data_IF_231554635967
#
_entry.id   IF_231554635967
#
_cell.length_a   1.000
_cell.length_b   1.000
_cell.length_c   1.000
_cell.angle_alpha   90.00
_cell.angle_beta   90.00
_cell.angle_gamma   90.00
#
_symmetry.space_group_name_H-M   'P 1'
#
loop_
_entity.id
_entity.type
_entity.pdbx_description
1 polymer ?
#
# COMPACT_ATOMS: atom_id res chain seq x y z
N UNK A 1 13.67 -25.90 14.43
CA UNK A 1 14.87 -24.71 14.56
C UNK A 1 15.24 -24.94 15.99
N UNK A 2 17.07 -24.49 15.85
CA UNK A 2 17.61 -24.62 17.54
C UNK A 2 16.41 -23.17 17.86
N UNK A 3 16.50 -23.72 19.59
CA UNK A 3 15.89 -22.92 20.49
C UNK A 3 16.08 -21.66 20.95
N UNK A 4 18.01 -21.67 20.67
CA UNK A 4 18.85 -20.05 21.17
C UNK A 4 18.58 -19.17 19.53
N UNK A 5 18.77 -19.88 18.65
CA UNK A 5 18.38 -18.83 17.40
C UNK A 5 17.09 -19.00 17.61
N UNK A 6 16.08 -19.40 17.59
CA UNK A 6 14.39 -19.16 17.50
C UNK A 6 14.26 -17.93 18.69
N UNK A 7 14.95 -17.68 19.79
CA UNK A 7 14.52 -16.44 21.09
C UNK A 7 15.39 -15.70 20.69
N UNK A 8 16.59 -15.77 19.81
CA UNK A 8 17.38 -14.09 19.33
C UNK A 8 16.48 -14.07 18.00
N UNK A 9 16.06 -14.44 17.42
CA UNK A 9 15.25 -13.77 16.27
C UNK A 9 14.00 -13.34 16.44
N UNK A 10 12.60 -14.28 17.85
CA UNK A 10 11.80 -13.34 18.64
C UNK A 10 12.27 -12.14 19.13
N UNK A 11 13.33 -11.68 19.30
CA UNK A 11 13.64 -10.83 19.58
C UNK A 11 13.95 -9.35 18.84
N UNK A 12 14.71 -9.53 18.07
CA UNK A 12 14.80 -8.86 17.02
C UNK A 12 13.63 -8.57 15.93
N UNK A 13 12.43 -9.61 16.50
CA UNK A 13 11.30 -9.30 15.38
C UNK A 13 10.27 -8.35 16.44
N UNK A 14 10.15 -8.21 17.70
CA UNK A 14 9.93 -7.28 18.41
C UNK A 14 10.31 -6.54 18.56
N UNK A 15 11.44 -6.01 18.51
CA UNK A 15 12.11 -5.06 18.31
C UNK A 15 12.10 -3.91 17.22
N UNK A 16 11.63 -4.70 15.92
CA UNK A 16 11.43 -4.79 14.79
C UNK A 16 9.75 -3.92 14.78
N UNK A 17 9.13 -4.74 15.44
CA UNK A 17 7.60 -4.11 15.59
C UNK A 17 7.83 -2.73 16.33
N UNK A 18 8.04 -3.23 17.45
CA UNK A 18 8.36 -1.64 18.36
C UNK A 18 8.95 -0.66 18.05
N UNK A 19 10.32 -0.31 16.72
CA UNK A 19 10.72 0.58 15.62
C UNK A 19 9.16 0.98 15.00
N UNK A 20 8.92 0.35 14.30
CA UNK A 20 7.49 0.81 13.54
C UNK A 20 6.53 1.74 14.18
N UNK A 21 6.53 1.69 15.40
CA UNK A 21 5.46 2.47 16.46
C UNK A 21 6.41 3.82 16.63
N UNK A 22 7.83 3.89 16.95
CA UNK A 22 8.45 5.32 16.34
C UNK A 22 8.27 5.88 15.31
N UNK A 23 8.26 5.09 14.09
CA UNK A 23 7.97 6.09 13.03
C UNK A 23 6.27 6.39 12.45
N UNK A 24 6.05 7.38 13.63
CA UNK A 24 4.54 7.80 14.16
C UNK A 24 3.86 8.10 12.74
N UNK A 25 4.37 8.19 11.35
CA UNK A 25 3.49 8.25 10.00
C UNK A 25 3.32 6.42 9.52
N UNK A 26 4.05 5.78 9.82
CA UNK A 26 3.83 4.73 9.57
C UNK A 26 3.15 4.11 10.23
N UNK A 27 3.17 4.42 11.19
CA UNK A 27 2.35 3.40 12.55
C UNK A 27 1.06 4.19 12.34
N UNK A 28 0.62 5.44 12.10
CA UNK A 28 -1.03 5.99 11.45
C UNK A 28 -1.42 5.38 10.38
N UNK A 29 -0.36 5.22 9.48
CA UNK A 29 -0.99 4.41 7.75
C UNK A 29 -1.58 3.22 8.48
N UNK A 30 -0.40 2.29 9.00
CA UNK A 30 -1.06 0.64 9.43
C UNK A 30 -1.65 1.12 10.16
N UNK A 31 -2.19 1.69 11.11
CA UNK A 31 -3.75 1.82 12.12
C UNK A 31 -5.16 2.21 11.33
N UNK A 32 -4.56 2.87 10.63
CA UNK A 32 -5.70 3.55 9.24
C UNK A 32 -5.99 2.13 8.47
N UNK A 33 -4.85 1.54 8.06
CA UNK A 33 -5.12 0.14 7.13
C UNK A 33 -5.45 -1.17 8.03
N UNK A 34 -5.21 -1.22 9.37
CA UNK A 34 -5.91 -2.38 10.68
C UNK A 34 -7.56 -2.00 10.64
N UNK A 35 -7.96 -0.89 10.62
CA UNK A 35 -9.03 -0.15 10.47
C UNK A 35 -9.91 -0.50 9.54
N UNK A 36 -9.43 0.39 8.52
CA UNK A 36 -10.33 -0.48 6.92
C UNK A 36 -10.54 -1.41 6.68
N UNK A 37 -9.39 -2.81 6.98
CA UNK A 37 -9.11 -3.94 6.29
C UNK A 37 -9.88 -4.83 7.60
N UNK A 38 -10.15 -4.58 8.55
CA UNK A 38 -10.69 -5.30 10.08
C UNK A 38 -11.60 -6.52 9.23
N UNK A 39 -10.70 -7.86 9.83
CA UNK A 39 -11.52 -9.13 9.48
C UNK A 39 -11.02 -9.82 8.18
N UNK A 40 -9.88 -9.08 7.83
CA UNK A 40 -9.11 -9.42 6.20
C UNK A 40 -7.43 -9.56 6.56
N UNK A 41 -7.02 -10.61 5.96
CA UNK A 41 -5.47 -10.86 6.20
C UNK A 41 -4.79 -9.32 5.63
N UNK A 42 -5.36 -8.07 4.84
CA UNK A 42 -4.63 -7.10 4.62
C UNK A 42 -4.68 -6.30 6.22
N UNK A 43 -5.60 -6.35 7.16
CA UNK A 43 -5.04 -6.01 8.35
C UNK A 43 -3.92 -6.22 9.15
N UNK A 44 -3.37 -7.81 9.04
CA UNK A 44 -2.25 -8.21 9.58
C UNK A 44 -0.97 -7.69 9.02
N UNK A 45 -0.36 -7.08 10.19
CA UNK A 45 0.97 -6.76 9.80
C UNK A 45 2.15 -7.76 9.71
N UNK A 46 2.38 -7.88 8.77
CA UNK A 46 3.33 -8.58 7.87
C UNK A 46 4.55 -8.98 8.85
N UNK A 47 4.39 -8.32 10.06
CA UNK A 47 5.04 -8.73 11.65
C UNK A 47 4.42 -9.49 12.86
N UNK A 48 3.15 -9.79 12.01
CA UNK A 48 2.01 -10.32 13.52
C UNK A 48 1.98 -8.84 14.51
N UNK A 49 1.88 -9.76 15.33
CA UNK A 49 2.04 -8.72 16.70
C UNK A 49 2.70 -9.13 17.91
N UNK A 50 3.59 -8.73 18.79
CA UNK A 50 3.85 -8.33 20.08
C UNK A 50 3.74 -9.91 21.02
N UNK A 51 2.52 -10.13 20.50
CA UNK A 51 1.94 -11.05 21.62
C UNK A 51 2.06 -12.68 20.79
N UNK A 52 1.66 -12.28 19.58
CA UNK A 52 2.06 -13.50 18.70
C UNK A 52 3.84 -13.72 18.39
N UNK A 53 4.24 -12.79 18.32
CA UNK A 53 6.16 -13.17 18.26
C UNK A 53 6.27 -14.17 19.75
N UNK A 54 5.72 -13.40 20.91
CA UNK A 54 6.02 -13.68 22.14
C UNK A 54 5.72 -15.60 22.40
N UNK A 55 4.24 -15.61 21.56
CA UNK A 55 4.00 -17.12 21.75
C UNK A 55 4.77 -18.23 20.52
N UNK A 56 5.58 -17.69 20.14
CA UNK A 56 6.49 -18.54 19.15
C UNK A 56 7.14 -19.22 19.72
N UNK A 57 7.58 -20.78 19.15
CA UNK A 57 8.47 -21.47 19.88
C UNK A 57 9.06 -22.48 18.47
N UNK A 58 10.04 -23.09 19.01
CA UNK A 58 10.72 -24.09 17.96
C UNK A 58 9.98 -24.88 17.06
N UNK A 59 9.02 -25.33 17.18
CA UNK A 59 7.99 -26.46 17.32
C UNK A 59 7.39 -25.63 15.97
N UNK A 60 6.68 -24.47 16.59
CA UNK A 60 5.59 -23.80 15.67
C UNK A 60 6.16 -23.26 14.53
N UNK A 61 7.65 -22.47 14.68
CA UNK A 61 8.26 -22.06 13.18
C UNK A 61 8.51 -23.30 12.18
N UNK A 62 8.71 -24.18 12.75
CA UNK A 62 9.36 -25.40 11.99
C UNK A 62 8.04 -26.18 11.00
N UNK A 63 7.22 -26.01 11.93
CA UNK A 63 5.56 -26.26 11.45
C UNK A 63 5.38 -25.63 10.24
N UNK A 64 5.34 -24.41 10.81
CA UNK A 64 5.17 -23.20 9.55
C UNK A 64 6.09 -23.13 8.01
N UNK A 65 7.29 -23.28 8.81
CA UNK A 65 8.06 -23.70 7.58
C UNK A 65 7.72 -24.52 6.93
N UNK A 66 7.70 -25.99 7.16
CA UNK A 66 7.35 -27.06 6.76
C UNK A 66 5.68 -26.69 5.57
N UNK A 67 4.95 -26.12 5.98
CA UNK A 67 3.73 -25.82 5.45
C UNK A 67 4.14 -24.81 4.52
N UNK A 68 4.81 -23.72 4.91
CA UNK A 68 4.86 -23.38 3.49
C UNK A 68 6.03 -23.54 2.24
N UNK A 69 6.76 -24.49 2.58
CA UNK A 69 7.24 -25.43 1.62
C UNK A 69 6.22 -26.31 1.01
N UNK A 70 5.27 -26.80 1.50
CA UNK A 70 4.55 -28.10 0.62
C UNK A 70 2.84 -27.52 0.22
N UNK A 71 2.74 -25.95 0.87
CA UNK A 71 1.63 -25.31 0.20
C UNK A 71 1.65 -24.19 -0.76
N UNK A 72 2.93 -23.45 -0.43
CA UNK A 72 3.47 -21.98 -1.05
C UNK A 72 3.37 -22.13 -2.59
N UNK A 73 3.07 -21.46 -3.62
CA UNK A 73 3.56 -21.08 -4.58
C UNK A 73 4.95 -20.79 -4.87
N UNK A 74 5.65 -20.98 -5.32
CA UNK A 74 7.19 -20.07 -5.57
C UNK A 74 6.90 -19.64 -6.91
N UNK A 75 7.44 -18.39 -6.90
CA UNK A 75 7.88 -17.71 -8.11
C UNK A 75 9.26 -17.47 -8.19
N UNK A 76 10.16 -17.52 -9.24
CA UNK A 76 11.72 -17.00 -8.86
C UNK A 76 12.05 -15.77 -9.90
N UNK A 77 12.64 -14.72 -9.61
CA UNK A 77 12.71 -13.44 -10.34
C UNK A 77 14.37 -13.75 -10.62
N UNK A 78 15.10 -13.90 -11.77
CA UNK A 78 16.48 -14.31 -12.19
C UNK A 78 16.64 -12.78 -13.10
N UNK A 79 17.53 -11.95 -12.38
CA UNK A 79 17.90 -11.23 -13.42
C UNK A 79 19.65 -11.60 -13.54
N UNK A 80 19.66 -12.44 -14.66
CA UNK A 80 21.19 -13.09 -14.83
C UNK A 80 20.98 -13.59 -16.47
N UNK A 81 22.64 -12.68 -17.24
CA UNK A 81 22.55 -12.42 -18.34
C UNK A 81 22.98 -13.76 -18.38
N UNK A 82 23.49 -14.94 -18.07
CA UNK A 82 23.89 -15.55 -18.78
C UNK A 82 22.20 -16.97 -18.84
N UNK A 83 21.76 -16.41 -18.40
CA UNK A 83 20.10 -17.28 -18.47
C UNK A 83 20.00 -17.77 -17.23
N UNK A 84 18.36 -18.35 -17.04
CA UNK A 84 18.21 -18.75 -15.81
C UNK A 84 17.73 -20.09 -15.84
N UNK A 85 17.33 -20.85 -16.54
CA UNK A 85 17.45 -22.33 -16.95
C UNK A 85 17.88 -23.11 -16.14
N UNK A 86 19.27 -22.88 -15.41
CA UNK A 86 20.29 -23.51 -14.35
C UNK A 86 19.27 -23.42 -13.81
N UNK A 87 18.77 -22.10 -12.74
CA UNK A 87 18.80 -21.84 -11.80
C UNK A 87 16.85 -22.37 -11.69
N UNK A 88 15.99 -22.61 -12.76
CA UNK A 88 14.78 -23.02 -12.54
C UNK A 88 14.85 -24.06 -12.14
N UNK A 89 15.79 -25.12 -13.18
CA UNK A 89 16.28 -26.67 -12.87
C UNK A 89 16.53 -26.83 -11.46
N UNK A 90 17.19 -26.27 -10.73
CA UNK A 90 17.78 -26.45 -8.85
C UNK A 90 16.48 -26.16 -8.62
N UNK A 91 15.77 -25.29 -8.51
CA UNK A 91 14.75 -24.79 -8.13
C UNK A 91 13.36 -26.12 -7.93
N UNK A 92 13.44 -26.35 -9.18
CA UNK A 92 12.18 -27.13 -9.91
C UNK A 92 12.70 -28.85 -8.89
N UNK A 93 14.52 -29.05 -9.22
CA UNK A 93 14.56 -30.64 -8.44
C UNK A 93 14.76 -30.53 -6.62
N UNK A 94 15.11 -29.19 -6.15
CA UNK A 94 14.52 -29.00 -4.56
C UNK A 94 13.68 -29.12 -3.87
N UNK A 95 12.57 -28.01 -5.07
CA UNK A 95 10.77 -28.10 -4.57
C UNK A 95 10.07 -29.67 -4.59
N UNK A 96 10.24 -29.98 -6.00
CA UNK A 96 10.24 -31.60 -6.36
C UNK A 96 10.47 -32.36 -5.37
N UNK A 97 11.65 -32.09 -4.74
CA UNK A 97 11.63 -33.27 -3.45
C UNK A 97 11.01 -33.23 -1.99
N UNK A 98 10.02 -32.37 -2.08
CA UNK A 98 9.41 -31.67 -1.04
C UNK A 98 8.35 -32.82 -0.62
N UNK A 99 8.04 -34.01 -0.13
CA UNK A 99 7.44 -34.75 -0.05
C UNK A 99 5.66 -34.20 0.17
N UNK A 100 4.51 -34.38 -1.24
CA UNK A 100 3.52 -34.22 -0.80
C UNK A 100 3.48 -32.76 -0.87
N UNK A 101 4.42 -32.38 -1.57
CA UNK A 101 3.61 -30.96 -1.70
C UNK A 101 2.24 -30.49 -3.14
N UNK A 102 1.53 -29.42 -2.36
CA UNK A 102 0.31 -29.53 -2.96
C UNK A 102 0.51 -27.64 -3.19
N UNK A 103 0.61 -26.90 -4.04
CA UNK A 103 0.80 -25.49 -4.04
C UNK A 103 -0.79 -25.20 -4.06
N UNK A 104 -1.06 -24.62 -2.61
CA UNK A 104 -2.79 -24.15 -2.92
C UNK A 104 -2.49 -22.73 -4.08
N UNK A 105 -4.17 -22.89 -4.94
CA UNK A 105 -4.38 -21.63 -5.46
C UNK A 105 -4.31 -20.39 -4.73
N UNK A 106 -4.08 -18.68 -5.30
CA UNK A 106 -4.27 -17.55 -4.23
C UNK A 106 -5.74 -17.68 -4.87
N UNK A 107 -6.96 -17.23 -3.94
CA UNK A 107 -7.77 -16.60 -4.36
C UNK A 107 -7.43 -14.82 -4.86
N UNK A 108 -7.48 -14.15 -6.03
CA UNK A 108 -6.85 -13.39 -6.84
C UNK A 108 -7.35 -11.94 -6.42
N UNK A 109 -8.58 -11.75 -5.64
CA UNK A 109 -9.09 -10.76 -5.52
C UNK A 109 -10.14 -10.65 -4.42
N UNK A 110 -10.16 -10.88 -2.95
CA UNK A 110 -11.56 -10.64 -2.44
C UNK A 110 -12.03 -9.05 -2.23
N UNK A 111 -13.17 -9.19 -2.62
CA UNK A 111 -14.14 -7.84 -3.10
C UNK A 111 -14.79 -7.83 -1.98
N UNK A 112 -14.64 -6.71 -1.64
CA UNK A 112 -15.13 -5.95 -0.10
C UNK A 112 -15.57 -4.80 -0.42
N UNK A 113 -17.06 -4.96 0.03
CA UNK A 113 -17.99 -3.46 -0.10
C UNK A 113 -17.11 -2.87 1.26
N UNK A 114 -17.63 -1.25 1.33
CA UNK A 114 -17.00 -0.78 2.99
C UNK A 114 -18.55 -0.42 3.15
N UNK A 115 -18.67 -0.46 4.39
CA UNK A 115 -19.53 -0.16 5.56
C UNK A 115 -19.37 1.12 6.09
N UNK A 116 -20.08 1.03 7.19
CA UNK A 116 -19.86 2.51 8.32
C UNK A 116 -18.11 3.23 7.72
N UNK A 117 -18.60 4.52 7.45
CA UNK A 117 -16.95 4.86 7.98
C UNK A 117 -16.32 5.18 9.39
N UNK A 118 -15.61 4.59 9.60
CA UNK A 118 -14.72 4.60 10.87
C UNK A 118 -13.94 5.26 11.69
N UNK A 119 -14.26 7.04 12.58
CA UNK A 119 -13.39 7.56 12.99
C UNK A 119 -12.61 7.40 14.61
N UNK A 120 -11.49 7.24 14.11
CA UNK A 120 -10.58 6.96 15.57
C UNK A 120 -10.10 7.93 16.10
N UNK A 121 -9.82 8.36 16.96
CA UNK A 121 -8.55 9.03 17.70
C UNK A 121 -7.48 8.71 18.62
N UNK A 122 -6.55 8.16 18.07
CA UNK A 122 -5.87 8.03 19.43
C UNK A 122 -4.56 9.12 19.82
N UNK A 123 -4.22 8.82 20.63
CA UNK A 123 -3.37 10.29 21.42
C UNK A 123 -1.76 9.35 21.87
N UNK A 124 -0.92 10.01 21.30
CA UNK A 124 0.26 9.52 21.78
C UNK A 124 1.29 10.85 21.28
N UNK A 125 2.28 10.57 22.50
CA UNK A 125 3.73 11.74 22.26
C UNK A 125 4.45 12.25 20.52
N UNK A 126 3.56 12.96 19.88
CA UNK A 126 3.70 13.63 18.56
C UNK A 126 3.62 15.06 18.48
N UNK A 127 4.42 15.88 17.75
CA UNK A 127 4.34 17.35 17.70
C UNK A 127 3.94 17.52 16.73
N UNK A 128 3.72 16.87 15.82
CA UNK A 128 2.17 16.92 14.56
C UNK A 128 1.36 16.10 14.76
N UNK A 129 0.11 15.74 14.66
CA UNK A 129 -0.76 14.96 14.52
C UNK A 129 -0.93 14.69 13.11
N UNK A 130 -1.20 13.08 13.08
CA UNK A 130 -0.80 12.70 11.70
C UNK A 130 -2.32 11.65 11.71
N UNK A 131 -2.74 12.30 10.30
CA UNK A 131 -3.80 12.06 9.78
C UNK A 131 -3.85 11.26 8.48
N UNK A 132 -4.87 9.98 8.09
CA UNK A 132 -4.98 9.46 7.87
C UNK A 132 -6.32 8.80 7.30
N UNK A 133 -6.81 9.09 5.75
CA UNK A 133 -7.90 9.06 5.19
C UNK A 133 -8.13 7.43 4.53
N UNK A 134 -8.48 6.39 4.85
CA UNK A 134 -8.47 5.15 4.14
C UNK A 134 -9.74 4.98 3.24
N UNK A 135 -9.65 4.64 2.04
CA UNK A 135 -10.49 4.69 1.34
C UNK A 135 -10.34 3.18 0.56
N UNK A 136 -11.60 2.29 -0.17
CA UNK A 136 -11.68 1.30 -0.76
C UNK A 136 -11.89 1.54 -2.45
N UNK A 137 -11.32 0.94 -3.31
CA UNK A 137 -12.16 0.57 -4.90
C UNK A 137 -12.87 -0.17 -4.44
N UNK A 138 -14.13 0.12 -5.08
CA UNK A 138 -15.43 -0.72 -5.38
C UNK A 138 -15.82 -0.73 -6.66
N UNK A 139 -16.51 -2.13 -6.96
CA UNK A 139 -17.83 -2.09 -8.35
C UNK A 139 -16.01 -2.55 -9.13
N UNK A 140 -16.66 -2.24 -10.94
CA UNK A 140 -15.61 -2.80 -11.94
C UNK A 140 -14.84 -2.10 -12.28
N UNK A 141 -14.24 -0.76 -12.03
CA UNK A 141 -13.66 0.49 -12.23
C UNK A 141 -12.16 -0.11 -11.33
N UNK A 142 -12.37 -0.92 -10.21
CA UNK A 142 -11.27 -1.42 -9.31
C UNK A 142 -10.39 -1.69 -10.61
N UNK A 143 -10.84 -2.54 -11.59
CA UNK A 143 -9.98 -3.53 -12.23
C UNK A 143 -9.39 -2.90 -13.51
N UNK A 144 -9.84 -1.26 -13.94
CA UNK A 144 -8.74 -0.31 -14.52
C UNK A 144 -7.71 0.18 -13.80
N UNK A 145 -6.81 -0.82 -13.79
CA UNK A 145 -5.85 -0.38 -13.24
C UNK A 145 -4.78 1.07 -12.97
N UNK A 146 -4.79 1.38 -15.02
CA UNK A 146 -4.08 2.57 -15.25
C UNK A 146 -5.13 3.40 -14.35
N UNK A 147 -6.21 3.48 -14.90
CA UNK A 147 -7.01 4.53 -14.32
C UNK A 147 -7.08 4.92 -12.86
N UNK A 148 -6.53 3.90 -12.11
CA UNK A 148 -6.24 4.31 -10.57
C UNK A 148 -4.88 4.68 -10.21
N UNK A 149 -4.15 4.39 -11.64
CA UNK A 149 -2.87 4.91 -11.03
C UNK A 149 -2.70 6.60 -11.35
N UNK A 150 -3.06 6.68 -12.56
CA UNK A 150 -3.46 8.16 -12.83
C UNK A 150 -4.06 9.23 -11.86
N UNK A 151 -5.43 8.80 -11.77
CA UNK A 151 -5.99 9.48 -10.28
C UNK A 151 -5.22 9.43 -9.38
N UNK A 152 -4.59 8.65 -8.38
CA UNK A 152 -3.71 8.38 -7.73
C UNK A 152 -2.59 9.89 -7.74
N UNK A 153 -1.83 9.50 -8.76
CA UNK A 153 -0.74 10.96 -9.40
C UNK A 153 -1.28 12.16 -9.75
N UNK A 154 -3.03 12.30 -9.79
CA UNK A 154 -3.06 13.47 -9.93
C UNK A 154 -3.84 14.17 -8.80
N UNK A 155 -4.55 12.97 -7.70
CA UNK A 155 -4.65 13.72 -6.36
C UNK A 155 -3.62 13.79 -5.31
N UNK A 156 -3.03 13.23 -5.38
CA UNK A 156 -1.92 12.80 -4.49
C UNK A 156 -0.91 12.08 -4.23
N UNK A 157 -0.56 11.23 -5.40
CA UNK A 157 0.88 10.98 -5.66
C UNK A 157 1.80 11.24 -6.45
N UNK A 158 1.78 12.67 -7.13
CA UNK A 158 2.86 13.33 -6.98
C UNK A 158 3.02 14.71 -6.77
N UNK A 159 4.60 15.48 -6.75
CA UNK A 159 4.65 16.50 -6.58
C UNK A 159 3.75 17.37 -6.75
N UNK A 160 3.27 17.44 -8.32
CA UNK A 160 2.31 18.59 -8.78
C UNK A 160 0.37 18.12 -8.48
N UNK A 161 0.48 17.15 -7.45
CA UNK A 161 -1.06 16.76 -7.32
C UNK A 161 -1.79 17.50 -6.84
N UNK A 162 -3.22 17.42 -7.02
CA UNK A 162 -4.35 18.53 -6.32
C UNK A 162 -3.77 18.68 -4.72
N UNK A 163 -3.83 17.61 -4.10
CA UNK A 163 -3.54 17.38 -2.50
C UNK A 163 -2.35 18.38 -1.90
N UNK A 164 -1.24 18.08 -2.88
CA UNK A 164 0.27 19.25 -2.90
C UNK A 164 -0.28 20.13 -3.11
N UNK A 165 -0.90 20.56 -4.39
CA UNK A 165 -1.00 22.06 -4.86
C UNK A 165 -2.13 23.25 -3.41
N UNK A 166 -3.43 22.29 -3.25
CA UNK A 166 -4.25 23.08 -2.59
C UNK A 166 -4.36 23.04 -1.05
N UNK A 167 -3.92 21.68 -0.48
CA UNK A 167 -4.07 21.49 0.73
C UNK A 167 -2.57 22.09 1.67
N UNK A 168 -1.59 21.74 0.81
CA UNK A 168 -0.39 21.73 1.12
C UNK A 168 -0.04 23.24 1.07
N UNK A 169 0.21 23.65 -0.16
CA UNK A 169 1.03 25.12 -0.56
C UNK A 169 -0.12 26.19 -0.66
N UNK A 170 -1.34 26.04 -0.95
CA UNK A 170 -2.47 26.92 -1.18
C UNK A 170 -2.97 27.69 0.27
N UNK A 171 -3.31 26.27 0.70
CA UNK A 171 -3.86 26.45 2.32
C UNK A 171 -3.16 26.47 3.20
N UNK A 172 -1.56 25.80 3.68
CA UNK A 172 -0.78 25.54 4.50
C UNK A 172 -1.69 24.46 5.80
N UNK A 173 -2.32 24.19 5.16
CA UNK A 173 -3.06 22.89 6.25
C UNK A 173 -2.12 21.71 6.81
N UNK A 174 -1.03 21.33 5.96
CA UNK A 174 -0.32 20.25 6.19
C UNK A 174 1.33 20.36 5.85
N UNK A 175 1.80 20.09 6.50
CA UNK A 175 3.25 19.72 6.33
C UNK A 175 4.00 18.84 4.93
N UNK A 176 3.02 17.78 4.97
CA UNK A 176 2.74 17.23 3.86
C UNK A 176 1.58 16.40 4.23
N UNK A 177 1.14 15.88 2.34
CA UNK A 177 -0.42 15.55 2.01
C UNK A 177 -0.29 14.55 0.54
N UNK A 178 0.15 13.13 0.56
CA UNK A 178 -0.25 12.46 -0.07
C UNK A 178 -0.87 10.86 -0.21
N UNK A 179 -1.20 10.65 -1.72
CA UNK A 179 -2.03 9.88 -1.49
C UNK A 179 -0.84 8.36 -2.07
N UNK A 180 -1.63 7.14 -1.60
CA UNK A 180 -0.93 6.05 -2.52
C UNK A 180 -1.92 4.89 -2.69
N UNK A 181 -2.22 4.22 -3.94
CA UNK A 181 -2.90 3.44 -4.37
C UNK A 181 -2.29 1.85 -4.07
N UNK A 182 -2.86 0.86 -3.41
CA UNK A 182 -2.56 -0.75 -3.59
C UNK A 182 -3.62 -1.37 -4.46
N UNK A 183 -2.86 -1.76 -5.37
CA UNK A 183 -3.94 -2.37 -6.32
C UNK A 183 -4.27 -3.45 -5.85
N UNK A 184 -3.42 -4.21 -5.29
CA UNK A 184 -4.26 -6.01 -4.87
C UNK A 184 -5.46 -5.46 -3.53
N UNK A 185 -4.99 -4.83 -2.57
CA UNK A 185 -5.86 -4.60 -1.50
C UNK A 185 -7.39 -3.80 -1.98
N UNK A 186 -6.88 -3.13 -3.25
CA UNK A 186 -7.97 -1.94 -3.73
C UNK A 186 -7.85 -0.82 -2.74
N UNK A 187 -7.04 -0.44 -2.25
CA UNK A 187 -7.02 0.30 -0.91
C UNK A 187 -6.28 1.56 -1.15
N UNK A 188 -6.64 2.75 -1.30
CA UNK A 188 -6.36 4.30 -1.41
C UNK A 188 -6.02 4.94 -0.19
N UNK A 189 -5.07 4.74 0.65
CA UNK A 189 -4.85 5.84 2.00
C UNK A 189 -4.38 7.76 1.48
N UNK A 190 -4.92 8.25 2.04
CA UNK A 190 -4.37 9.61 2.12
C UNK A 190 -3.38 9.95 3.45
N UNK A 191 -2.26 10.08 3.55
CA UNK A 191 -1.62 10.29 4.64
C UNK A 191 -1.66 11.73 5.09
N UNK A 192 -1.58 12.62 5.53
CA UNK A 192 -1.10 14.40 5.90
C UNK A 192 -0.74 14.14 7.52
N UNK A 193 0.73 15.17 7.46
CA UNK A 193 0.96 15.74 8.90
C UNK A 193 0.44 17.53 9.40
N UNK A 194 -0.85 17.20 10.23
CA UNK A 194 -1.18 18.30 10.41
C UNK A 194 -1.05 19.11 11.57
N UNK A 195 -1.53 20.61 12.06
CA UNK A 195 -1.82 20.85 12.93
C UNK A 195 -2.82 20.33 14.03
N UNK A 196 -3.34 20.21 15.09
CA UNK A 196 -4.04 19.42 15.52
C UNK A 196 -5.58 20.21 15.20
N UNK A 197 -5.50 21.23 15.72
CA UNK A 197 -6.74 21.89 15.25
C UNK A 197 -7.09 22.19 14.33
N UNK A 198 -6.41 21.91 12.92
CA UNK A 198 -6.64 21.67 11.63
C UNK A 198 -7.04 20.70 10.69
N UNK A 199 -6.88 19.73 11.84
CA UNK A 199 -7.24 18.44 11.51
C UNK A 199 -8.38 18.08 10.52
N UNK A 200 -9.69 18.74 10.82
CA UNK A 200 -10.65 18.41 10.44
C UNK A 200 -10.85 19.14 9.38
N UNK A 201 -10.05 20.82 8.93
CA UNK A 201 -10.11 21.47 7.91
C UNK A 201 -9.54 20.93 6.95
N UNK A 202 -8.83 19.84 7.18
CA UNK A 202 -7.09 19.41 6.35
C UNK A 202 -8.19 18.22 5.57
N UNK A 203 -9.23 17.02 6.60
CA UNK A 203 -9.63 16.61 6.13
C UNK A 203 -10.70 16.65 4.94
N UNK A 204 -11.27 17.93 5.46
CA UNK A 204 -12.55 18.36 4.49
C UNK A 204 -11.90 18.97 3.77
N UNK A 205 -11.13 19.78 3.43
CA UNK A 205 -10.49 19.80 2.28
C UNK A 205 -9.25 18.66 1.20
N UNK A 206 -9.11 17.76 1.82
CA UNK A 206 -8.37 16.39 1.39
C UNK A 206 -9.97 15.65 0.52
N UNK A 207 -11.07 15.90 0.91
CA UNK A 207 -12.54 15.12 0.48
C UNK A 207 -12.96 16.10 -0.50
N UNK A 208 -12.99 17.32 -0.83
CA UNK A 208 -12.74 18.36 -1.65
C UNK A 208 -12.08 17.87 -3.21
N UNK A 209 -10.91 17.69 -2.82
CA UNK A 209 -10.08 17.41 -3.84
C UNK A 209 -10.57 16.20 -4.34
N UNK A 210 -10.93 15.03 -3.65
CA UNK A 210 -11.03 14.05 -4.43
C UNK A 210 -12.91 14.18 -5.01
N UNK A 211 -13.26 15.02 -4.20
CA UNK A 211 -14.34 15.19 -4.78
C UNK A 211 -14.53 16.20 -6.24
N UNK A 212 -13.75 17.06 -5.89
CA UNK A 212 -13.19 18.23 -7.35
C UNK A 212 -12.81 16.75 -8.86
N UNK A 213 -11.98 15.58 -8.52
CA UNK A 213 -11.78 14.42 -9.69
C UNK A 213 -13.04 14.50 -10.08
N UNK A 214 -13.74 13.86 -8.77
CA UNK A 214 -15.48 13.13 -9.66
C UNK A 214 -15.92 13.91 -10.39
N UNK A 215 -16.04 15.46 -10.10
CA UNK A 215 -16.83 16.42 -11.05
C UNK A 215 -16.38 16.79 -12.08
N UNK A 216 -14.59 16.49 -12.23
CA UNK A 216 -14.15 16.27 -13.51
C UNK A 216 -13.17 17.73 -13.35
N UNK A 217 -13.20 18.30 -12.27
CA UNK A 217 -12.98 19.88 -12.01
C UNK A 217 -11.39 19.78 -11.73
N UNK A 218 -10.57 19.46 -12.67
CA UNK A 218 -9.37 19.31 -13.32
C UNK A 218 -8.85 20.19 -14.05
N UNK A 219 -7.46 20.65 -14.43
CA UNK A 219 -7.39 21.22 -15.56
C UNK A 219 -6.96 20.16 -17.04
N UNK A 220 -6.91 20.53 -18.30
CA UNK A 220 -6.20 19.91 -18.79
C UNK A 220 -4.26 19.73 -18.94
N UNK A 221 -3.45 21.02 -17.92
CA UNK A 221 -2.20 20.92 -17.66
C UNK A 221 -2.35 19.59 -15.95
N UNK A 222 -3.14 19.90 -15.59
CA UNK A 222 -3.09 19.23 -14.37
C UNK A 222 -2.89 17.81 -14.40
N UNK A 223 -3.81 17.11 -15.46
CA UNK A 223 -4.03 15.52 -15.66
C UNK A 223 -2.27 15.18 -16.82
N UNK A 224 -2.11 16.43 -17.49
CA UNK A 224 -1.08 15.90 -18.44
C UNK A 224 0.54 16.31 -17.68
N UNK A 225 0.44 16.66 -16.63
CA UNK A 225 1.64 17.25 -15.54
C UNK A 225 1.42 15.43 -14.61
N UNK A 226 0.62 14.88 -14.68
CA UNK A 226 0.41 13.66 -13.96
C UNK A 226 0.73 12.83 -14.65
N UNK A 227 0.58 12.51 -15.72
CA UNK A 227 1.00 11.32 -17.02
C UNK A 227 2.30 11.15 -17.12
N UNK A 228 2.85 12.78 -17.12
CA UNK A 228 4.29 12.76 -17.45
C UNK A 228 5.01 12.57 -16.30
N UNK A 229 4.48 13.08 -15.15
CA UNK A 229 5.39 12.15 -13.88
C UNK A 229 5.04 10.83 -13.60
N UNK A 230 4.07 10.19 -14.07
CA UNK A 230 4.13 9.16 -14.14
C UNK A 230 5.00 8.27 -15.13
N UNK A 231 4.73 8.73 -15.84
CA UNK A 231 5.79 7.73 -16.97
C UNK A 231 6.92 8.52 -16.72
N UNK A 232 7.33 9.24 -16.22
CA UNK A 232 8.99 9.34 -16.24
C UNK A 232 9.14 8.28 -14.39
N UNK A 233 8.11 8.26 -13.35
CA UNK A 233 8.10 6.82 -12.35
C UNK A 233 8.67 5.63 -13.00
N UNK A 234 7.52 5.32 -14.38
CA UNK A 234 8.03 3.74 -15.09
C UNK A 234 9.34 4.10 -15.45
N UNK A 235 9.62 5.03 -16.19
CA UNK A 235 11.30 5.20 -16.80
C UNK A 235 11.92 4.77 -15.88
N UNK A 236 12.17 5.18 -14.92
CA UNK A 236 13.35 5.04 -13.44
C UNK A 236 13.40 3.37 -12.97
N UNK A 237 12.01 2.37 -13.62
CA UNK A 237 12.06 1.17 -12.82
C UNK A 237 13.04 0.50 -13.08
N UNK A 238 13.42 0.92 -14.19
CA UNK A 238 14.70 0.01 -15.00
C UNK A 238 16.44 0.16 -14.00
N UNK A 239 16.36 1.39 -13.50
CA UNK A 239 17.52 2.08 -12.96
C UNK A 239 18.28 1.53 -12.24
N UNK A 240 17.66 0.44 -11.28
CA UNK A 240 17.94 -0.54 -9.88
C UNK A 240 17.62 -1.98 -10.02
N UNK A 241 18.28 -3.15 -10.07
CA UNK A 241 18.21 -4.00 -10.33
C UNK A 241 17.06 -4.23 -9.30
N UNK A 242 16.92 -3.86 -8.17
CA UNK A 242 15.97 -4.35 -7.03
C UNK A 242 14.80 -3.33 -7.30
N UNK A 243 14.16 -2.37 -7.91
CA UNK A 243 13.36 -1.83 -7.96
C UNK A 243 12.88 -2.40 -9.86
N UNK A 244 13.43 -3.22 -10.45
CA UNK A 244 13.13 -4.19 -11.59
C UNK A 244 12.52 -5.21 -10.89
N UNK A 245 13.15 -5.48 -10.26
CA UNK A 245 12.90 -6.80 -9.08
C UNK A 245 11.50 -7.13 -8.90
N UNK A 246 11.40 -5.69 -7.61
CA UNK A 246 10.09 -5.40 -7.49
C UNK A 246 8.73 -4.70 -8.27
N UNK A 247 8.83 -4.40 -9.58
CA UNK A 247 7.95 -4.56 -10.57
C UNK A 247 7.25 -5.78 -10.83
N UNK A 248 8.47 -6.73 -11.30
CA UNK A 248 7.62 -7.93 -11.33
C UNK A 248 7.46 -8.40 -10.33
N UNK A 249 7.77 -8.99 -9.07
CA UNK A 249 7.08 -9.41 -7.91
C UNK A 249 6.02 -9.15 -7.47
N UNK A 250 5.66 -7.31 -7.98
CA UNK A 250 4.49 -6.97 -7.62
C UNK A 250 3.44 -7.13 -8.58
N UNK A 251 3.58 -8.10 -9.75
CA UNK A 251 2.53 -8.63 -10.70
C UNK A 251 2.73 -10.22 -10.39
N UNK A 252 3.24 -10.67 -9.20
CA UNK A 252 2.94 -12.26 -9.05
C UNK A 252 1.44 -12.59 -8.93
N UNK A 253 0.47 -11.84 -8.95
CA UNK A 253 -1.07 -12.61 -8.81
C UNK A 253 -1.68 -12.21 -10.25
N UNK A 254 -1.11 -11.41 -10.86
CA UNK A 254 -1.83 -11.01 -12.26
C UNK A 254 -1.48 -12.62 -13.63
N UNK A 255 -2.71 -12.32 -13.71
CA UNK A 255 -2.60 -13.38 -15.04
C UNK A 255 -1.82 -12.89 -16.56
N UNK A 256 -1.31 -11.51 -16.45
CA UNK A 256 -0.48 -11.03 -17.50
C UNK A 256 0.51 -10.18 -16.62
N UNK A 257 1.73 -10.49 -16.90
CA UNK A 257 2.88 -9.40 -16.84
C UNK A 257 2.84 -8.05 -17.76
N UNK A 258 2.87 -7.29 -17.23
CA UNK A 258 3.24 -5.87 -18.03
C UNK A 258 4.76 -5.22 -17.38
N UNK A 259 5.50 -5.04 -18.51
CA UNK A 259 6.77 -3.94 -18.48
C UNK A 259 6.48 -2.83 -18.42
N UNK A 260 7.25 -1.90 -17.74
CA UNK A 260 7.41 -0.41 -17.20
C UNK A 260 6.77 0.38 -18.01
N UNK A 261 7.45 -0.11 -19.68
CA UNK A 261 7.21 0.49 -20.34
C UNK A 261 5.82 0.29 -21.06
N UNK A 262 5.27 -0.92 -21.23
CA UNK A 262 3.65 -0.97 -21.77
C UNK A 262 3.04 -0.32 -20.40
N UNK A 263 2.86 -0.21 -19.05
CA UNK A 263 2.25 0.40 -18.17
C UNK A 263 2.36 2.05 -18.25
N UNK A 264 3.97 2.63 -19.36
CA UNK A 264 3.38 3.98 -19.68
C UNK A 264 2.44 4.09 -20.21
N UNK A 265 2.99 3.26 -21.68
CA UNK A 265 1.89 3.47 -22.49
C UNK A 265 0.03 3.60 -22.07
N UNK A 266 0.05 2.52 -21.30
CA UNK A 266 -1.32 2.41 -20.62
C UNK A 266 -1.72 3.51 -19.95
N UNK A 267 -0.80 4.51 -19.60
CA UNK A 267 -1.51 5.25 -18.61
C UNK A 267 -1.42 6.50 -19.95
N UNK A 268 -0.36 6.93 -20.99
CA UNK A 268 -0.93 7.92 -21.82
C UNK A 268 -2.39 7.62 -22.13
N UNK A 269 -2.63 6.65 -22.95
CA UNK A 269 -4.16 6.19 -22.88
C UNK A 269 -5.20 6.21 -22.12
N UNK A 270 -5.01 6.38 -21.06
CA UNK A 270 -6.14 7.10 -19.78
C UNK A 270 -6.72 8.15 -20.28
N UNK A 271 -7.96 7.98 -20.33
CA UNK A 271 -9.11 9.39 -20.70
C UNK A 271 -9.53 9.73 -19.42
N UNK A 272 -9.50 11.06 -19.49
CA UNK A 272 -10.12 12.09 -18.13
C UNK A 272 -11.58 10.95 -17.82
N UNK A 273 -12.61 10.45 -18.02
CA UNK A 273 -13.85 9.86 -17.86
C UNK A 273 -13.27 8.10 -17.07
N UNK A 274 -12.24 7.92 -17.80
CA UNK A 274 -11.86 6.78 -17.04
C UNK A 274 -10.83 7.06 -15.66
N UNK A 275 -10.28 7.89 -15.04
CA UNK A 275 -9.87 9.26 -13.95
C UNK A 275 -11.25 9.32 -13.29
N UNK A 276 -12.57 10.28 -13.78
CA UNK A 276 -13.76 10.30 -12.87
C UNK A 276 -14.12 8.98 -12.53
N UNK A 277 -14.13 7.96 -13.49
CA UNK A 277 -14.96 6.99 -13.01
C UNK A 277 -14.22 6.05 -11.91
N UNK A 278 -12.75 5.98 -11.88
CA UNK A 278 -11.88 5.35 -10.84
C UNK A 278 -12.19 6.08 -9.50
N UNK A 279 -12.12 7.76 -9.52
CA UNK A 279 -12.61 8.17 -8.39
C UNK A 279 -13.78 8.01 -7.77
N UNK A 280 -14.89 7.88 -8.31
CA UNK A 280 -16.07 7.95 -7.89
C UNK A 280 -16.27 6.72 -7.63
N UNK A 281 -15.09 5.62 -7.58
CA UNK A 281 -15.50 3.87 -7.41
C UNK A 281 -14.30 4.09 -5.86
N UNK A 282 -13.83 4.72 -5.49
CA UNK A 282 -13.59 4.59 -4.11
C UNK A 282 -14.47 5.28 -2.86
N UNK A 283 -14.50 4.93 -1.47
CA UNK A 283 -15.49 5.09 -0.82
C UNK A 283 -14.66 5.25 0.53
N UNK A 284 -14.80 6.47 1.75
CA UNK A 284 -14.21 6.25 2.47
C UNK A 284 -14.84 5.10 3.57
N UNK A 285 -13.49 4.34 4.21
CA UNK A 285 -13.71 3.99 4.99
C UNK A 285 -13.44 4.14 6.47
N UNK A 286 -12.41 4.39 6.70
CA UNK A 286 -11.79 4.85 7.66
C UNK A 286 -11.53 6.59 8.18
N UNK A 287 -11.17 6.63 9.08
CA UNK A 287 -10.25 8.37 9.52
C UNK A 287 -9.65 7.55 10.70
N UNK A 288 -8.47 7.79 10.62
CA UNK A 288 -7.78 7.56 11.68
C UNK A 288 -6.59 9.03 11.96
N UNK A 289 -6.65 9.05 13.42
CA UNK A 289 -6.02 10.69 13.73
C UNK A 289 -4.86 10.18 14.76
N UNK A 290 -3.81 10.08 15.26
CA UNK A 290 -2.96 9.99 15.84
C UNK A 290 -2.25 11.68 16.46
N UNK A 291 -3.31 11.62 17.36
CA UNK A 291 -3.25 13.05 18.27
C UNK A 291 -2.12 13.18 19.34
N UNK A 292 -1.87 14.65 19.61
CA UNK A 292 -1.07 14.98 20.92
C UNK A 292 -1.29 14.50 22.13
N UNK A 293 -0.75 14.69 22.66
CA UNK A 293 -1.21 14.61 24.21
C UNK A 293 -1.72 15.75 25.08
N UNK A 294 -1.20 17.09 24.42
CA UNK A 294 -1.70 18.25 25.03
C UNK A 294 -2.78 18.98 24.42
N UNK A 295 -3.65 18.25 23.65
CA UNK A 295 -4.44 18.92 22.43
C UNK A 295 -5.70 19.24 23.00
N UNK A 296 -6.69 19.10 24.05
CA UNK A 296 -7.53 19.98 24.71
C UNK A 296 -7.67 20.87 25.43
N UNK A 297 -8.03 21.84 25.09
CA UNK A 297 -7.70 23.15 25.48
C UNK A 297 -6.87 24.00 25.90
N UNK A 298 -5.94 24.72 24.90
CA UNK A 298 -5.71 26.05 24.60
C UNK A 298 -6.20 26.90 23.78
#
# INVERSE_FOLDING_TARGET
FPAADTEQEKRCLAELIKSEINEKRLYARRRCEQILCEGEGYAVNRYGSIENVDALNPKSVADAWRNMLKTAQVRIISQCAAGSEKIARQFERGLGSVEGRVPIALDQKPRRDVGEVRDVTERMGVSQAKLVLGFRAVGEARDDIPAFRLMNALLGGTPHSLLFKNVREKLSLCYYCASSYDRLGGVLLIDSGVEQKNAKLAQDEILRQLDAICRGDFTEQEIESAKKSAVNQYKTVGDLQSTLANWYIGQSLDPEISTPEQAAAEILDVTPERVIKAARSVRLGAVYTLAGEGGENE
#
